data_IF_226727044950
#
_entry.id   IF_226727044950
#
_cell.length_a   1.000
_cell.length_b   1.000
_cell.length_c   1.000
_cell.angle_alpha   90.00
_cell.angle_beta   90.00
_cell.angle_gamma   90.00
#
_symmetry.space_group_name_H-M   'P 1'
#
loop_
_entity.id
_entity.type
_entity.pdbx_description
1 polymer ?
#
# COMPACT_ATOMS: atom_id res chain seq x y z
N UNK A 1 18.21 -17.61 -8.06
CA UNK A 1 17.38 -16.34 -9.01
C UNK A 1 16.46 -15.97 -8.71
N UNK A 2 15.52 -17.07 -8.79
CA UNK A 2 14.17 -16.35 -9.12
C UNK A 2 12.95 -16.19 -8.15
N UNK A 3 13.37 -16.69 -6.75
CA UNK A 3 12.19 -16.61 -5.66
C UNK A 3 12.33 -15.24 -4.82
N UNK A 4 13.50 -14.31 -5.06
CA UNK A 4 13.14 -12.96 -4.37
C UNK A 4 12.92 -12.39 -5.25
N UNK A 5 12.95 -12.19 -6.49
CA UNK A 5 12.26 -11.46 -7.26
C UNK A 5 10.29 -11.40 -7.35
N UNK A 6 9.89 -12.70 -7.40
CA UNK A 6 8.77 -13.36 -7.05
C UNK A 6 8.25 -12.68 -5.64
N UNK A 7 9.16 -12.61 -4.70
CA UNK A 7 8.96 -12.38 -3.66
C UNK A 7 8.52 -10.72 -3.14
N UNK A 8 9.77 -9.91 -3.81
CA UNK A 8 9.33 -8.78 -4.12
C UNK A 8 8.32 -8.04 -4.95
N UNK A 9 7.55 -8.67 -5.62
CA UNK A 9 6.87 -8.52 -6.72
C UNK A 9 5.74 -8.46 -6.12
N UNK A 10 5.40 -9.57 -5.38
CA UNK A 10 3.92 -9.99 -4.42
C UNK A 10 3.73 -8.90 -3.59
N UNK A 11 4.84 -8.71 -3.09
CA UNK A 11 4.67 -7.58 -1.93
C UNK A 11 4.48 -6.16 -2.65
N UNK A 12 4.66 -5.89 -3.49
CA UNK A 12 4.59 -4.78 -4.35
C UNK A 12 3.11 -4.72 -4.99
N UNK A 13 2.63 -5.79 -5.42
CA UNK A 13 1.25 -6.11 -5.62
C UNK A 13 1.04 -6.08 -4.44
N UNK A 14 1.05 -6.48 -3.09
CA UNK A 14 0.10 -6.09 -1.56
C UNK A 14 0.08 -4.87 -1.71
N UNK A 15 1.23 -3.92 -1.47
CA UNK A 15 1.18 -2.59 -1.25
C UNK A 15 0.26 -1.89 -2.89
N UNK A 16 0.66 -1.76 -3.67
CA UNK A 16 -0.40 -1.29 -4.74
C UNK A 16 -1.73 -1.36 -4.67
N UNK A 17 -2.51 -2.85 -4.32
CA UNK A 17 -3.60 -3.05 -3.82
C UNK A 17 -4.19 -2.34 -2.85
N UNK A 18 -3.42 -2.51 -1.86
CA UNK A 18 -3.89 -1.41 -0.32
C UNK A 18 -4.04 0.22 -0.54
N UNK A 19 -2.77 0.66 -1.61
CA UNK A 19 -3.01 1.58 -1.91
C UNK A 19 -4.43 2.10 -2.73
N UNK A 20 -4.46 1.76 -3.79
CA UNK A 20 -5.63 1.51 -4.68
C UNK A 20 -7.23 1.94 -3.48
N UNK A 21 -7.25 0.40 -2.59
CA UNK A 21 -8.35 0.80 -1.88
C UNK A 21 -8.74 1.73 -1.30
N UNK A 22 -7.63 1.82 -0.53
CA UNK A 22 -7.70 3.23 0.67
C UNK A 22 -7.85 4.60 -0.63
N UNK A 23 -7.61 4.64 -1.80
CA UNK A 23 -7.70 6.04 -2.76
C UNK A 23 -9.86 6.21 -2.85
N UNK A 24 -9.40 4.85 -3.35
CA UNK A 24 -10.83 4.16 -3.76
C UNK A 24 -11.57 4.62 -2.69
N UNK A 25 -11.92 4.18 -1.15
CA UNK A 25 -12.65 4.42 -0.23
C UNK A 25 -12.48 5.92 -0.10
N UNK A 26 -11.46 6.91 0.11
CA UNK A 26 -11.61 7.66 0.78
C UNK A 26 -12.26 8.53 -1.04
N UNK A 27 -12.01 8.28 -1.97
CA UNK A 27 -12.81 8.64 -3.42
C UNK A 27 -14.45 8.76 -2.97
N UNK A 28 -14.80 7.53 -2.38
CA UNK A 28 -16.18 7.62 -1.92
C UNK A 28 -16.74 8.14 -0.78
N UNK A 29 -15.85 8.47 0.06
CA UNK A 29 -16.20 8.84 1.54
C UNK A 29 -15.48 10.64 1.88
N UNK A 30 -14.70 10.85 1.10
CA UNK A 30 -14.09 12.23 0.76
C UNK A 30 -13.96 12.86 2.25
N UNK A 31 -13.38 11.65 3.22
CA UNK A 31 -13.28 11.47 4.90
C UNK A 31 -11.77 12.10 5.11
N UNK A 32 -10.88 11.83 4.02
CA UNK A 32 -9.21 11.95 4.26
C UNK A 32 -8.80 13.04 3.48
N UNK A 33 -8.01 14.28 3.75
CA UNK A 33 -7.39 15.55 3.22
C UNK A 33 -6.31 14.38 2.37
N UNK A 34 -5.69 15.42 1.38
CA UNK A 34 -4.41 15.04 0.88
C UNK A 34 -3.48 14.55 1.59
N UNK A 35 -2.81 15.63 2.99
CA UNK A 35 -2.19 15.23 3.95
C UNK A 35 -2.56 13.84 4.46
N UNK A 36 -3.43 13.38 4.88
CA UNK A 36 -3.89 12.35 5.53
C UNK A 36 -3.60 10.79 4.57
N UNK A 37 -3.90 11.03 3.49
CA UNK A 37 -4.13 10.02 2.31
C UNK A 37 -2.64 9.90 2.37
N UNK A 38 -1.60 10.69 2.01
CA UNK A 38 -0.43 10.58 1.86
C UNK A 38 0.06 9.71 3.24
N UNK A 39 -0.30 10.24 4.60
CA UNK A 39 0.38 9.38 5.82
C UNK A 39 -0.05 8.10 5.40
N UNK A 40 -1.56 7.66 5.39
CA UNK A 40 -2.11 6.34 5.07
C UNK A 40 -1.31 5.90 4.32
N UNK A 41 -1.25 6.27 3.10
CA UNK A 41 -0.08 5.22 1.83
C UNK A 41 1.41 5.48 2.55
N UNK A 42 1.82 6.16 3.33
CA UNK A 42 2.95 6.24 3.92
C UNK A 42 3.01 4.77 4.75
N UNK A 43 2.08 4.80 5.75
CA UNK A 43 2.05 3.70 6.80
C UNK A 43 2.01 2.65 6.10
N UNK A 44 0.99 2.41 4.70
CA UNK A 44 0.70 1.09 3.92
C UNK A 44 1.99 0.41 3.90
N UNK A 45 3.08 1.34 3.27
CA UNK A 45 4.37 0.93 2.76
C UNK A 45 5.25 0.92 3.59
N UNK A 46 5.17 1.02 4.84
CA UNK A 46 6.45 0.72 5.88
C UNK A 46 5.93 -0.62 6.55
N UNK A 47 4.40 -0.75 6.68
CA UNK A 47 4.03 -1.69 7.22
C UNK A 47 4.23 -3.07 6.17
N UNK A 48 3.79 -2.75 4.81
CA UNK A 48 4.00 -3.69 4.02
C UNK A 48 5.81 -4.30 4.01
N UNK A 49 6.57 -2.88 4.15
CA UNK A 49 7.95 -3.29 3.99
C UNK A 49 8.87 -3.96 5.48
N UNK A 50 7.95 -4.06 6.20
CA UNK A 50 8.25 -4.72 7.46
C UNK A 50 8.07 -6.44 7.50
N UNK A 51 6.60 -6.46 6.26
CA UNK A 51 6.51 -7.92 6.28
C UNK A 51 7.97 -8.78 5.83
N UNK A 52 8.22 -9.70 6.91
CA UNK A 52 9.46 -10.91 6.38
C UNK A 52 8.21 -12.03 6.04
N UNK A 53 7.79 -11.47 4.54
CA UNK A 53 7.18 -12.92 3.86
C UNK A 53 8.21 -13.58 3.21
#
# INVERSE_FOLDING_TARGET
MSNEQDVQEKRLNAMKYKILKAEQENLKTREKTTDQMVETIRRIIMDEAKKNY
#
